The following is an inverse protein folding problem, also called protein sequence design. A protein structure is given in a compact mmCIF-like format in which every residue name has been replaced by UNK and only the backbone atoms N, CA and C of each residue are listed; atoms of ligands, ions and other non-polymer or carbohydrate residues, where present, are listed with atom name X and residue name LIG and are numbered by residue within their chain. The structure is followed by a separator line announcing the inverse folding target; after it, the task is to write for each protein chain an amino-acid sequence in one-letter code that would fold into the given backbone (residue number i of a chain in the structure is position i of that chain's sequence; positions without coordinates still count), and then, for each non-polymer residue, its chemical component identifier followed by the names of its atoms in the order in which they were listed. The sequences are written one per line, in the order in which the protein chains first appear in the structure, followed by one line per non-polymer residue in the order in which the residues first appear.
data_IF_561589469168
#
_entry.id   IF_561589469168
#
_cell.length_a   1.000
_cell.length_b   1.000
_cell.length_c   1.000
_cell.angle_alpha   90.00
_cell.angle_beta   90.00
_cell.angle_gamma   90.00
#
_symmetry.space_group_name_H-M   'P 1'
#
loop_
_entity.id
_entity.type
_entity.pdbx_description
1 polymer ?
#
# COMPACT_ATOMS: atom_id res chain seq x y z
N UNK A 1 36.62 -71.76 1.41
CA UNK A 1 37.43 -71.34 0.14
C UNK A 1 38.03 -69.54 0.45
N UNK A 2 38.90 -68.96 0.82
CA UNK A 2 39.48 -67.64 0.93
C UNK A 2 39.34 -67.01 -0.35
N UNK A 3 38.77 -65.92 -0.74
CA UNK A 3 39.04 -65.32 -2.60
C UNK A 3 40.65 -64.70 -2.41
N UNK A 4 41.29 -64.60 -3.37
CA UNK A 4 42.62 -63.87 -3.20
C UNK A 4 42.59 -62.61 -3.20
N UNK A 5 43.75 -62.38 -2.32
CA UNK A 5 44.00 -60.70 -1.70
C UNK A 5 44.66 -60.03 -3.13
N UNK A 6 43.69 -58.99 -3.65
CA UNK A 6 44.53 -57.86 -4.85
C UNK A 6 45.94 -57.46 -4.23
N UNK A 7 46.35 -57.63 -5.42
CA UNK A 7 47.96 -57.58 -5.47
C UNK A 7 47.98 -55.53 -5.26
N UNK A 8 49.09 -55.09 -4.62
CA UNK A 8 49.04 -53.75 -4.46
C UNK A 8 49.53 -53.36 -5.85
N UNK A 9 49.00 -51.72 -6.35
CA UNK A 9 49.77 -51.20 -7.08
C UNK A 9 50.39 -50.50 -7.05
N UNK A 10 51.88 -50.82 -8.50
CA UNK A 10 53.17 -50.34 -7.91
C UNK A 10 53.07 -48.93 -8.26
N UNK A 11 53.75 -47.92 -7.76
CA UNK A 11 53.93 -46.52 -7.95
C UNK A 11 52.75 -45.52 -7.39
N UNK A 12 52.16 -45.93 -6.55
CA UNK A 12 50.65 -45.58 -6.45
C UNK A 12 51.27 -44.28 -5.71
N UNK A 13 50.85 -42.99 -5.97
CA UNK A 13 51.35 -41.45 -5.39
C UNK A 13 50.22 -41.19 -4.87
N UNK A 14 50.40 -40.14 -3.39
CA UNK A 14 49.06 -39.70 -3.52
C UNK A 14 48.95 -38.29 -4.46
N UNK A 15 47.33 -38.89 -4.18
CA UNK A 15 46.93 -37.34 -5.43
C UNK A 15 46.63 -36.11 -4.83
N UNK A 16 47.59 -35.44 -5.75
CA UNK A 16 48.19 -34.08 -5.97
C UNK A 16 46.76 -33.25 -6.43
N UNK A 17 46.33 -32.02 -6.49
CA UNK A 17 46.00 -31.27 -7.29
C UNK A 17 47.16 -31.11 -8.54
N UNK A 18 46.10 -31.27 -9.48
CA UNK A 18 47.06 -30.68 -10.65
C UNK A 18 46.92 -29.21 -11.58
N UNK A 19 47.94 -29.09 -12.38
CA UNK A 19 47.98 -27.70 -12.49
C UNK A 19 46.54 -27.40 -13.57
N UNK A 20 46.32 -28.44 -14.00
CA UNK A 20 44.68 -28.20 -15.06
C UNK A 20 43.53 -28.16 -14.23
N UNK A 21 43.49 -29.03 -13.09
CA UNK A 21 42.40 -28.79 -11.84
C UNK A 21 42.56 -27.04 -11.64
N UNK A 22 43.23 -26.21 -11.22
CA UNK A 22 43.66 -24.81 -10.68
C UNK A 22 43.21 -24.16 -11.89
N UNK A 23 43.57 -24.38 -13.06
CA UNK A 23 43.21 -23.62 -14.25
C UNK A 23 41.98 -23.40 -14.69
N UNK A 24 41.38 -24.69 -14.80
CA UNK A 24 39.79 -24.81 -14.97
C UNK A 24 38.89 -24.14 -13.85
N UNK A 25 39.30 -24.29 -12.73
CA UNK A 25 38.72 -23.68 -11.71
C UNK A 25 38.68 -22.05 -11.54
N UNK A 26 39.88 -21.81 -11.82
CA UNK A 26 40.39 -20.36 -12.01
C UNK A 26 39.48 -19.45 -13.58
N UNK A 27 39.39 -20.48 -14.24
CA UNK A 27 38.76 -20.06 -15.51
C UNK A 27 37.42 -20.12 -15.10
N UNK A 28 36.52 -20.92 -14.41
CA UNK A 28 35.85 -21.19 -14.12
C UNK A 28 34.84 -19.87 -13.19
N UNK A 29 36.11 -19.31 -12.17
CA UNK A 29 35.35 -18.30 -11.42
C UNK A 29 35.47 -17.00 -12.25
N UNK A 30 36.72 -16.94 -12.68
CA UNK A 30 37.59 -15.84 -13.14
C UNK A 30 37.47 -15.05 -14.41
N UNK A 31 36.77 -15.98 -14.89
CA UNK A 31 36.89 -15.65 -16.64
C UNK A 31 35.26 -14.38 -16.69
N UNK A 32 34.97 -13.52 -17.31
CA UNK A 32 34.02 -12.85 -17.31
C UNK A 32 32.88 -12.99 -18.30
N UNK A 33 34.14 -13.42 -19.21
CA UNK A 33 33.29 -14.17 -20.87
C UNK A 33 33.09 -14.64 -21.15
N UNK A 34 32.98 -15.64 -20.14
CA UNK A 34 31.85 -17.24 -20.31
C UNK A 34 30.96 -16.92 -20.20
N UNK A 35 30.00 -15.91 -18.93
CA UNK A 35 28.89 -15.48 -18.64
C UNK A 35 28.35 -14.65 -18.90
N UNK A 36 29.28 -14.13 -20.45
CA UNK A 36 28.32 -13.18 -21.19
C UNK A 36 28.28 -13.64 -23.03
N UNK A 37 28.95 -14.62 -23.17
CA UNK A 37 28.42 -15.77 -23.99
C UNK A 37 27.47 -16.49 -23.71
N UNK A 38 27.21 -16.79 -22.49
CA UNK A 38 26.04 -17.44 -21.84
C UNK A 38 24.11 -16.34 -21.90
N UNK A 39 24.90 -15.05 -21.76
CA UNK A 39 23.51 -14.41 -21.79
C UNK A 39 23.37 -13.73 -23.35
N UNK A 40 24.27 -14.04 -23.83
CA UNK A 40 24.05 -13.71 -25.44
C UNK A 40 23.19 -14.57 -26.36
N UNK A 41 23.02 -15.84 -25.66
CA UNK A 41 22.49 -17.15 -26.33
C UNK A 41 21.00 -17.24 -25.34
N UNK A 42 20.32 -16.19 -24.89
CA UNK A 42 19.01 -16.47 -23.94
C UNK A 42 17.99 -15.62 -24.86
N UNK A 43 17.66 -15.62 -25.18
CA UNK A 43 15.76 -15.13 -25.33
C UNK A 43 15.94 -14.12 -24.96
N UNK A 44 15.32 -12.96 -25.28
CA UNK A 44 15.17 -11.35 -24.61
C UNK A 44 13.79 -11.37 -23.97
N UNK A 45 13.97 -11.61 -22.80
CA UNK A 45 12.78 -11.70 -22.04
C UNK A 45 12.44 -10.17 -21.30
N UNK A 46 11.29 -9.42 -22.19
CA UNK A 46 10.62 -8.35 -22.15
C UNK A 46 9.09 -8.58 -21.39
N UNK A 47 9.09 -8.54 -20.09
CA UNK A 47 7.92 -8.67 -18.88
C UNK A 47 7.02 -8.04 -19.96
N UNK A 48 6.14 -8.08 -19.92
CA UNK A 48 4.62 -7.73 -20.95
C UNK A 48 3.74 -7.05 -19.37
N UNK A 49 3.86 -5.87 -19.67
CA UNK A 49 2.87 -4.76 -18.86
C UNK A 49 1.42 -5.89 -18.39
N UNK A 50 1.10 -5.72 -17.22
CA UNK A 50 -0.06 -6.38 -16.56
C UNK A 50 -1.41 -5.35 -17.29
N UNK A 51 -2.38 -6.42 -17.80
CA UNK A 51 -3.64 -5.65 -18.56
C UNK A 51 -4.39 -4.92 -17.71
N UNK A 52 -3.82 -5.60 -16.49
CA UNK A 52 -5.15 -5.17 -15.23
C UNK A 52 -4.39 -3.71 -15.06
N UNK A 53 -3.43 -2.57 -15.86
CA UNK A 53 -3.03 -1.26 -15.69
C UNK A 53 -3.98 -0.39 -16.93
N UNK A 54 -4.67 0.23 -16.33
CA UNK A 54 -5.24 1.46 -17.69
C UNK A 54 -3.77 2.69 -17.16
N UNK A 55 -3.19 3.36 -17.65
CA UNK A 55 -1.57 3.36 -17.60
C UNK A 55 -1.44 3.64 -16.53
N UNK A 56 -2.04 3.76 -15.35
CA UNK A 56 -0.99 3.76 -13.29
C UNK A 56 -2.14 3.22 -12.69
N UNK A 57 -3.52 3.41 -13.39
CA UNK A 57 -4.75 3.46 -12.21
C UNK A 57 -4.66 1.55 -12.55
N UNK A 58 -4.89 0.81 -11.31
CA UNK A 58 -5.32 -0.49 -11.35
C UNK A 58 -6.85 -1.13 -11.52
N UNK A 59 -7.57 -1.03 -12.21
CA UNK A 59 -9.06 -1.13 -12.48
C UNK A 59 -9.34 -2.81 -12.16
N UNK A 60 -8.37 -4.12 -12.07
CA UNK A 60 -8.94 -5.23 -11.18
C UNK A 60 -8.98 -4.86 -9.67
N UNK A 61 -8.25 -3.82 -9.07
CA UNK A 61 -8.75 -3.52 -7.26
C UNK A 61 -10.24 -3.49 -7.05
N UNK A 62 -10.84 -4.45 -6.93
CA UNK A 62 -12.45 -4.49 -6.73
C UNK A 62 -12.13 -5.52 -5.21
N UNK A 63 -13.66 -5.10 -4.05
CA UNK A 63 -13.68 -4.94 -2.99
C UNK A 63 -14.12 -7.08 -3.30
N UNK A 64 -13.81 -7.75 -2.45
CA UNK A 64 -13.14 -7.61 -1.63
C UNK A 64 -11.61 -7.53 -1.55
N UNK A 65 -10.60 -5.88 -0.80
CA UNK A 65 -9.31 -5.68 -1.18
C UNK A 65 -8.67 -6.77 0.36
N UNK A 66 -7.46 -7.51 -1.14
CA UNK A 66 -6.26 -8.05 -0.46
C UNK A 66 -5.11 -7.21 0.29
N UNK A 67 -5.31 -7.20 1.16
CA UNK A 67 -4.06 -6.21 2.05
C UNK A 67 -2.32 -7.37 2.28
N UNK A 68 -1.25 -7.22 1.86
CA UNK A 68 0.06 -7.46 2.58
C UNK A 68 0.24 -6.56 3.59
N UNK A 69 0.12 -7.53 4.93
CA UNK A 69 0.61 -7.27 5.98
C UNK A 69 2.33 -7.57 6.19
N UNK A 70 2.73 -6.28 6.72
CA UNK A 70 4.17 -5.99 7.37
C UNK A 70 4.88 -6.34 8.65
N UNK A 71 6.04 -7.02 9.19
CA UNK A 71 5.94 -7.12 10.09
C UNK A 71 6.07 -5.88 11.51
N UNK A 72 6.97 -4.90 10.75
CA UNK A 72 6.62 -3.15 11.20
C UNK A 72 5.51 -3.08 11.48
N UNK A 73 4.41 -2.91 10.66
CA UNK A 73 3.03 -2.46 10.68
C UNK A 73 2.32 -3.30 11.41
N UNK A 74 2.18 -4.42 11.69
CA UNK A 74 1.74 -5.13 12.31
C UNK A 74 2.50 -4.60 14.37
N UNK A 75 3.68 -4.44 14.43
CA UNK A 75 4.48 -3.78 15.81
C UNK A 75 3.60 -2.26 16.25
N UNK A 76 3.91 -1.28 15.10
CA UNK A 76 3.21 -0.21 15.06
C UNK A 76 1.95 0.14 15.55
N UNK A 77 1.26 -0.82 14.67
CA UNK A 77 -0.63 -1.20 15.18
C UNK A 77 -0.65 -1.36 16.41
N UNK A 78 -0.01 -2.22 17.03
CA UNK A 78 -0.26 -3.01 18.66
C UNK A 78 0.43 -1.58 19.19
N UNK A 79 1.21 -0.79 18.91
CA UNK A 79 1.68 0.43 19.82
C UNK A 79 0.52 1.49 19.99
N UNK A 80 0.22 1.78 18.70
CA UNK A 80 -1.40 2.59 18.63
C UNK A 80 -2.36 1.89 19.04
N UNK A 81 -2.25 0.74 19.62
CA UNK A 81 -3.65 -0.22 20.59
C UNK A 81 -4.74 0.01 18.84
N UNK A 82 -4.40 -0.51 17.68
CA UNK A 82 -5.23 -0.36 17.00
C UNK A 82 -5.79 -1.77 16.50
N UNK A 83 -7.09 -2.27 16.06
CA UNK A 83 -7.68 -3.44 15.25
C UNK A 83 -7.19 -3.25 14.03
N UNK A 84 -6.02 -4.05 13.48
CA UNK A 84 -5.82 -4.12 12.46
C UNK A 84 -7.19 -4.60 11.22
N UNK A 85 -7.99 -5.61 11.38
CA UNK A 85 -9.45 -6.28 10.36
C UNK A 85 -10.06 -4.61 10.27
N UNK A 86 -10.65 -3.73 11.84
CA UNK A 86 -11.35 -3.04 12.06
C UNK A 86 -10.61 -1.55 11.06
N UNK A 87 -9.62 -1.18 11.48
CA UNK A 87 -8.79 0.49 11.13
C UNK A 87 -8.59 -0.16 9.35
N UNK A 88 -8.24 -0.87 8.98
CA UNK A 88 -8.37 -1.40 7.50
C UNK A 88 -10.23 -1.11 6.70
N UNK A 89 -10.88 -1.82 7.51
CA UNK A 89 -12.64 -1.54 6.53
C UNK A 89 -12.88 -0.06 6.94
N UNK A 90 -12.50 0.47 8.14
CA UNK A 90 -12.42 2.70 8.06
C UNK A 90 -11.52 3.01 7.38
N UNK A 91 -10.36 2.79 7.07
CA UNK A 91 -9.43 3.13 6.16
C UNK A 91 -10.20 3.27 4.57
N UNK A 92 -10.58 2.15 4.38
CA UNK A 92 -11.13 1.56 2.87
C UNK A 92 -12.83 1.82 2.68
N UNK A 93 -13.28 1.56 3.45
CA UNK A 93 -14.78 1.76 2.99
C UNK A 93 -15.44 0.27 3.16
N UNK A 94 -14.72 -0.88 2.92
CA UNK A 94 -15.21 -1.93 2.47
C UNK A 94 -14.58 -2.97 3.17
N UNK A 95 -15.05 -4.25 2.71
CA UNK A 95 -14.74 -5.40 3.18
C UNK A 95 -12.88 -5.89 2.59
N UNK A 96 -12.24 -6.27 3.72
CA UNK A 96 -10.79 -6.40 3.69
C UNK A 96 -10.41 -7.35 4.34
N UNK A 97 -9.76 -8.22 3.49
CA UNK A 97 -9.26 -9.39 4.05
C UNK A 97 -7.49 -9.60 3.86
N UNK A 98 -6.87 -9.55 5.41
CA UNK A 98 -5.37 -9.09 5.96
C UNK A 98 -4.76 -10.44 5.56
N UNK A 99 -3.12 -10.59 4.58
CA UNK A 99 -2.96 -11.69 4.14
C UNK A 99 -1.54 -11.13 4.86
N UNK A 100 -1.13 -12.23 5.37
CA UNK A 100 0.34 -12.96 6.25
C UNK A 100 1.28 -13.63 5.04
N UNK A 101 2.62 -13.30 4.88
CA UNK A 101 3.36 -14.24 4.09
C UNK A 101 4.26 -14.86 5.16
N UNK A 102 4.68 -16.34 4.52
CA UNK A 102 5.20 -17.21 5.73
C UNK A 102 6.66 -16.66 5.74
N UNK A 103 7.13 -15.59 5.37
CA UNK A 103 8.30 -14.95 5.62
C UNK A 103 8.01 -13.73 6.31
N UNK A 104 6.92 -13.26 6.95
CA UNK A 104 6.69 -11.70 7.84
C UNK A 104 6.17 -12.86 8.71
N UNK A 105 5.79 -14.31 8.77
CA UNK A 105 5.45 -14.93 9.88
C UNK A 105 6.95 -15.59 10.70
N UNK A 106 8.00 -15.71 9.95
CA UNK A 106 8.97 -16.13 10.00
C UNK A 106 9.81 -15.08 10.67
N UNK A 107 10.13 -13.83 10.34
CA UNK A 107 10.37 -12.73 10.67
C UNK A 107 9.94 -12.57 12.47
N UNK A 108 9.09 -12.46 12.32
CA UNK A 108 7.95 -12.24 13.98
C UNK A 108 8.60 -13.29 15.07
N UNK A 109 9.14 -14.34 14.10
CA UNK A 109 9.04 -15.71 15.19
C UNK A 109 10.74 -15.48 15.30
N UNK A 110 11.80 -15.30 14.91
CA UNK A 110 12.89 -14.34 15.34
C UNK A 110 13.11 -13.23 16.37
N UNK A 111 12.02 -12.27 16.13
CA UNK A 111 12.31 -11.42 16.85
C UNK A 111 11.86 -11.57 18.16
N UNK A 112 11.23 -13.26 18.36
CA UNK A 112 11.40 -13.71 19.52
C UNK A 112 10.29 -13.22 20.91
N UNK A 113 10.20 -13.10 22.15
CA UNK A 113 9.74 -13.64 22.89
C UNK A 113 8.95 -12.12 23.26
N UNK A 114 9.39 -10.87 22.98
CA UNK A 114 8.97 -9.28 23.02
C UNK A 114 7.62 -8.86 22.12
N UNK A 115 7.28 -9.44 21.04
CA UNK A 115 6.32 -10.23 20.04
C UNK A 115 5.42 -10.43 20.19
N UNK A 116 5.37 -11.55 21.08
CA UNK A 116 4.37 -12.61 21.16
C UNK A 116 3.31 -12.14 21.25
N UNK A 117 2.75 -10.94 21.39
CA UNK A 117 1.49 -10.46 21.13
C UNK A 117 1.14 -10.45 19.45
N UNK A 118 2.50 -9.85 18.93
CA UNK A 118 2.12 -9.55 17.38
C UNK A 118 2.10 -11.08 17.15
N UNK A 119 2.54 -12.46 17.56
CA UNK A 119 2.74 -13.30 16.69
C UNK A 119 1.48 -14.36 17.09
N UNK A 120 0.72 -13.64 18.48
CA UNK A 120 -0.69 -14.27 18.46
C UNK A 120 -1.89 -13.55 17.28
N UNK A 121 -1.59 -12.00 16.87
CA UNK A 121 -2.69 -11.48 16.38
C UNK A 121 -2.60 -12.20 14.80
N UNK A 122 -1.01 -12.17 14.47
CA UNK A 122 -0.81 -13.05 12.86
C UNK A 122 -1.14 -14.20 13.05
N UNK A 123 -1.60 -15.40 14.16
CA UNK A 123 -1.94 -16.47 13.50
C UNK A 123 -2.89 -16.62 13.78
N UNK A 124 -4.20 -15.59 13.86
CA UNK A 124 -5.73 -15.67 14.37
C UNK A 124 -6.35 -16.01 12.75
N UNK A 125 -7.43 -16.99 12.96
CA UNK A 125 -8.16 -16.92 11.51
C UNK A 125 -8.78 -16.01 10.94
N UNK A 126 -8.62 -14.84 11.50
CA UNK A 126 -9.27 -13.62 10.21
C UNK A 126 -8.12 -13.37 9.24
N UNK A 127 -6.87 -13.82 9.28
CA UNK A 127 -5.43 -13.63 8.40
C UNK A 127 -5.58 -14.87 7.15
N UNK A 128 -5.46 -14.64 6.45
CA UNK A 128 -5.42 -15.61 5.11
C UNK A 128 -3.92 -15.49 5.03
N UNK A 129 -3.28 -16.97 5.11
CA UNK A 129 -1.80 -17.17 4.84
C UNK A 129 -1.47 -17.63 3.07
N UNK A 130 -0.78 -16.48 3.39
CA UNK A 130 -0.27 -17.08 1.63
C UNK A 130 1.62 -17.49 2.02
N UNK A 131 1.88 -18.81 1.23
CA UNK A 131 2.58 -19.34 1.27
C UNK A 131 3.20 -19.03 0.13
N UNK A 132 4.58 -19.15 0.52
CA UNK A 132 5.89 -18.54 -0.29
C UNK A 132 7.27 -19.57 -0.34
N UNK A 133 7.13 -19.41 -1.85
CA UNK A 133 8.36 -20.56 -2.13
C UNK A 133 9.40 -19.62 -2.76
N UNK A 134 10.76 -19.48 -1.69
CA UNK A 134 11.65 -19.19 -2.17
C UNK A 134 12.81 -19.31 -0.69
N UNK A 135 14.11 -19.03 -0.81
CA UNK A 135 14.93 -19.61 -0.02
C UNK A 135 15.29 -18.62 0.57
N UNK A 136 15.54 -18.36 2.22
CA UNK A 136 15.57 -17.52 3.24
C UNK A 136 14.08 -16.80 3.33
N UNK A 137 14.27 -15.84 4.06
CA UNK A 137 13.06 -15.10 4.74
C UNK A 137 12.95 -13.86 4.94
N UNK A 138 14.03 -13.16 3.93
CA UNK A 138 13.42 -11.63 3.82
C UNK A 138 12.19 -10.84 3.16
N UNK A 139 11.40 -10.47 4.19
CA UNK A 139 10.24 -10.33 3.81
C UNK A 139 9.75 -9.16 2.75
N UNK A 140 10.48 -8.56 2.51
CA UNK A 140 10.51 -7.19 1.92
C UNK A 140 10.88 -7.67 0.35
N UNK A 141 11.82 -8.69 0.48
CA UNK A 141 12.16 -8.97 -1.36
C UNK A 141 10.88 -10.12 -1.37
N UNK A 142 10.39 -11.20 -1.43
CA UNK A 142 9.03 -11.32 -1.33
C UNK A 142 7.66 -10.97 -1.28
N UNK A 143 7.86 -9.82 -0.56
CA UNK A 143 6.76 -8.55 -0.64
C UNK A 143 6.75 -8.00 -2.15
N UNK A 144 7.75 -7.52 -2.29
CA UNK A 144 8.01 -6.89 -4.04
C UNK A 144 8.01 -7.93 -4.61
N UNK A 145 8.62 -8.90 -5.07
CA UNK A 145 7.95 -9.64 -5.84
C UNK A 145 6.93 -10.39 -6.01
N UNK A 146 6.09 -10.34 -4.85
CA UNK A 146 4.64 -10.96 -5.18
C UNK A 146 3.91 -9.65 -5.76
N UNK A 147 4.26 -8.86 -5.27
CA UNK A 147 2.97 -7.20 -6.26
C UNK A 147 3.82 -6.97 -7.19
N UNK A 148 4.57 -7.27 -7.79
CA UNK A 148 5.37 -7.50 -8.89
C UNK A 148 4.37 -8.59 -10.36
N UNK A 149 4.47 -9.16 -9.64
CA UNK A 149 4.11 -10.73 -10.06
C UNK A 149 2.79 -10.33 -10.38
N UNK A 150 1.62 -9.88 -9.26
CA UNK A 150 -0.02 -9.91 -9.33
C UNK A 150 0.11 -8.63 -8.43
N UNK A 151 -0.53 -7.60 -9.22
CA UNK A 151 -0.76 -6.19 -9.14
C UNK A 151 -1.74 -6.03 -8.34
N UNK A 152 -2.59 -7.46 -7.70
CA UNK A 152 -3.62 -7.07 -6.94
C UNK A 152 -4.22 -6.91 -5.55
N UNK A 153 -3.02 -6.70 -5.02
CA UNK A 153 -2.31 -6.21 -3.57
C UNK A 153 -2.37 -5.09 -3.39
N UNK A 154 -3.02 -4.74 -2.24
CA UNK A 154 -2.55 -3.64 -0.74
C UNK A 154 -1.24 -3.59 -0.30
N UNK A 155 -0.23 -2.70 -0.04
CA UNK A 155 0.89 -3.44 0.51
C UNK A 155 1.05 -2.31 2.04
N UNK A 156 0.32 -2.87 3.20
CA UNK A 156 0.80 -2.35 4.29
C UNK A 156 1.60 -2.18 5.24
N UNK A 157 2.47 -1.42 4.96
CA UNK A 157 4.32 -1.38 5.67
C UNK A 157 4.32 0.22 5.78
N UNK A 158 5.34 0.22 7.00
CA UNK A 158 5.62 1.82 7.78
C UNK A 158 6.90 1.80 6.93
N UNK A 159 7.78 0.88 6.72
CA UNK A 159 9.11 0.95 6.11
C UNK A 159 9.35 1.97 5.28
N UNK A 160 10.18 2.96 5.09
CA UNK A 160 10.54 4.38 4.03
C UNK A 160 11.31 3.73 3.44
N UNK A 161 12.48 2.27 3.35
CA UNK A 161 12.92 2.16 2.08
C UNK A 161 11.95 1.34 0.97
N UNK A 162 11.30 0.40 1.66
CA UNK A 162 9.98 -0.90 1.40
C UNK A 162 9.15 0.29 0.07
N UNK A 163 8.49 1.55 1.02
CA UNK A 163 7.74 2.13 0.56
C UNK A 163 8.72 2.78 -1.15
N UNK A 164 9.91 3.21 -0.87
CA UNK A 164 10.57 3.85 -1.73
C UNK A 164 10.72 2.87 -3.13
N UNK A 165 10.93 1.25 -2.48
CA UNK A 165 10.99 0.21 -3.88
C UNK A 165 9.20 0.01 -4.38
N UNK A 166 8.51 0.21 -3.49
CA UNK A 166 7.06 0.03 -4.05
C UNK A 166 6.74 1.14 -4.82
N UNK A 167 6.70 2.30 -4.55
CA UNK A 167 6.74 3.46 -5.00
C UNK A 167 6.82 3.91 -6.94
N UNK A 168 7.68 2.37 -7.26
CA UNK A 168 8.46 2.43 -8.59
C UNK A 168 7.68 2.01 -9.46
N UNK A 169 6.58 0.65 -8.80
CA UNK A 169 5.74 -0.16 -9.09
C UNK A 169 4.55 0.67 -9.16
N UNK A 170 3.84 0.62 -10.98
CA UNK A 170 2.82 1.30 -10.98
C UNK A 170 1.35 0.75 -10.45
N UNK A 171 0.35 1.49 -9.80
CA UNK A 171 -0.65 0.23 -9.98
C UNK A 171 -1.17 -0.35 -8.42
N UNK A 172 0.46 0.44 -7.28
CA UNK A 172 0.04 -1.31 -5.71
C UNK A 172 -0.43 0.36 -5.28
N UNK A 173 -1.26 0.27 -4.37
CA UNK A 173 -1.35 1.16 -3.12
C UNK A 173 -0.69 0.96 -1.85
N UNK A 174 -0.82 1.76 -1.27
CA UNK A 174 0.88 1.97 0.32
C UNK A 174 -0.19 2.12 1.08
N UNK A 175 -0.61 1.38 2.07
CA UNK A 175 -1.19 1.88 3.31
C UNK A 175 -0.35 1.87 4.35
N UNK A 176 -0.07 2.61 5.63
CA UNK A 176 1.04 3.37 6.42
C UNK A 176 -0.13 3.46 7.72
N UNK A 177 0.69 3.67 8.65
CA UNK A 177 -0.20 4.65 10.03
C UNK A 177 0.62 6.04 10.03
N UNK A 178 -0.50 6.78 10.36
CA UNK A 178 -0.18 8.11 10.74
C UNK A 178 -1.22 7.96 12.27
N UNK A 179 -0.59 8.10 12.79
CA UNK A 179 -0.72 8.74 14.56
C UNK A 179 -1.74 7.39 14.92
N UNK A 180 -3.18 7.65 15.09
CA UNK A 180 -3.95 6.75 15.42
C UNK A 180 -4.73 6.41 13.87
N UNK A 181 -5.07 6.77 12.91
CA UNK A 181 -5.12 6.22 12.14
C UNK A 181 -4.66 5.82 10.64
N UNK A 182 -5.42 4.48 9.67
CA UNK A 182 -4.38 4.45 8.61
C UNK A 182 -4.63 5.15 7.23
N UNK A 183 -4.12 5.57 6.54
CA UNK A 183 -3.69 6.25 5.53
C UNK A 183 -3.38 5.61 4.50
N UNK A 184 -4.01 6.15 3.32
CA UNK A 184 -3.72 5.32 2.03
C UNK A 184 -3.09 5.90 0.70
N UNK A 185 -1.59 5.85 0.69
CA UNK A 185 -1.11 6.56 -0.61
C UNK A 185 -1.85 5.63 -1.82
N UNK A 186 -2.31 6.38 -3.10
CA UNK A 186 -2.33 6.14 -4.13
C UNK A 186 -3.11 4.98 -4.98
N UNK A 187 -4.33 5.87 -3.17
CA UNK A 187 -5.73 4.96 -4.63
C UNK A 187 -6.76 5.98 -4.78
N UNK A 188 -7.27 5.80 -6.17
CA UNK A 188 -8.09 7.00 -7.34
C UNK A 188 -9.57 7.13 -6.23
N UNK A 189 -10.14 5.99 -5.73
CA UNK A 189 -11.38 6.01 -5.15
C UNK A 189 -11.29 6.97 -3.59
N UNK A 190 -10.14 6.37 -3.08
CA UNK A 190 -10.43 6.65 -1.65
C UNK A 190 -10.23 8.42 -1.12
N UNK A 191 -9.28 8.73 -2.38
CA UNK A 191 -8.62 10.26 -1.99
C UNK A 191 -10.19 10.87 -2.21
N UNK A 192 -11.14 10.72 -2.99
CA UNK A 192 -11.74 11.57 -3.61
C UNK A 192 -13.39 12.16 -2.22
N UNK A 193 -13.53 10.67 -1.29
CA UNK A 193 -14.52 10.14 -0.74
C UNK A 193 -14.35 11.19 1.01
N UNK A 194 -12.92 11.66 1.35
CA UNK A 194 -12.40 11.94 2.52
C UNK A 194 -13.01 13.71 3.46
N UNK A 195 -13.20 14.29 2.69
CA UNK A 195 -13.53 15.80 3.23
C UNK A 195 -14.68 16.32 3.20
N UNK A 196 -15.37 15.97 1.85
CA UNK A 196 -16.56 16.92 1.18
C UNK A 196 -17.78 16.56 1.87
N UNK A 197 -18.26 14.97 2.00
CA UNK A 197 -19.36 14.75 2.16
C UNK A 197 -19.52 15.11 3.80
N UNK A 198 -18.02 14.73 4.89
CA UNK A 198 -18.90 14.99 5.77
C UNK A 198 -19.26 16.54 5.90
N UNK A 199 -18.45 17.38 5.10
CA UNK A 199 -18.98 19.01 5.87
C UNK A 199 -20.91 19.54 5.79
N UNK A 200 -20.53 18.33 4.18
CA UNK A 200 -22.08 18.66 3.41
C UNK A 200 -23.09 17.55 4.99
N UNK A 201 -22.47 16.48 5.30
CA UNK A 201 -23.48 15.79 6.44
C UNK A 201 -23.65 16.75 7.44
N UNK A 202 -22.73 17.33 7.41
CA UNK A 202 -22.81 17.81 9.03
C UNK A 202 -23.64 19.14 8.83
N UNK A 203 -23.07 20.02 7.76
CA UNK A 203 -23.96 21.17 7.52
C UNK A 203 -25.86 20.88 7.23
N UNK A 204 -25.96 19.66 6.71
CA UNK A 204 -27.37 18.94 6.71
C UNK A 204 -27.96 19.00 8.22
N UNK A 205 -27.57 18.53 8.62
CA UNK A 205 -27.72 17.51 10.24
C UNK A 205 -27.91 19.05 10.93
N UNK A 206 -26.98 20.30 10.87
CA UNK A 206 -27.26 21.46 11.72
C UNK A 206 -28.58 22.27 11.23
N UNK A 207 -28.66 22.38 10.14
CA UNK A 207 -29.79 22.75 9.40
C UNK A 207 -31.37 22.25 9.95
N UNK A 208 -31.38 20.52 9.37
CA UNK A 208 -32.20 19.98 9.90
C UNK A 208 -32.76 20.33 11.35
N UNK A 209 -31.86 20.43 12.32
CA UNK A 209 -32.26 20.58 13.74
C UNK A 209 -32.63 21.93 14.40
N UNK A 210 -31.92 23.20 13.47
CA UNK A 210 -32.06 24.12 13.75
C UNK A 210 -33.39 25.19 13.69
N UNK A 211 -34.09 24.32 12.64
CA UNK A 211 -35.36 25.37 11.43
C UNK A 211 -36.25 24.04 11.11
N UNK A 212 -36.72 23.43 12.04
CA UNK A 212 -38.37 22.77 11.48
C UNK A 212 -38.91 23.52 10.63
N UNK A 213 -39.23 24.75 10.37
CA UNK A 213 -40.11 25.84 10.32
C UNK A 213 -39.98 26.04 8.54
N UNK A 214 -38.98 25.95 7.60
CA UNK A 214 -38.72 25.99 6.27
C UNK A 214 -38.77 24.85 5.16
N UNK A 215 -39.16 23.61 5.89
CA UNK A 215 -39.42 22.79 4.86
C UNK A 215 -40.53 22.48 4.28
N UNK A 216 -41.82 23.52 4.37
CA UNK A 216 -42.75 23.61 3.13
C UNK A 216 -42.63 24.08 2.18
N UNK A 217 -41.88 25.07 1.69
CA UNK A 217 -41.44 25.79 1.11
C UNK A 217 -40.39 25.40 0.00
N UNK A 218 -39.83 24.81 0.12
CA UNK A 218 -38.15 23.78 -0.63
C UNK A 218 -39.26 23.06 -1.64
N UNK A 219 -40.30 22.69 -2.09
CA UNK A 219 -41.11 21.45 -2.68
C UNK A 219 -41.02 22.29 -4.12
N UNK A 220 -40.93 23.38 -4.52
CA UNK A 220 -41.57 24.89 -5.66
C UNK A 220 -40.42 25.13 -6.23
N UNK A 221 -38.90 25.03 -6.07
CA UNK A 221 -38.13 25.56 -6.72
C UNK A 221 -37.63 24.99 -7.70
N UNK A 222 -37.60 25.34 -9.10
CA UNK A 222 -37.16 24.15 -10.48
C UNK A 222 -35.09 24.06 -10.42
N UNK A 223 -34.84 22.77 -10.85
CA UNK A 223 -33.49 22.56 -10.66
C UNK A 223 -32.27 23.29 -11.20
N UNK A 224 -32.53 24.67 -11.23
CA UNK A 224 -31.22 25.57 -11.72
C UNK A 224 -30.75 26.21 -10.98
N UNK A 225 -30.71 26.01 -9.39
CA UNK A 225 -30.04 26.42 -8.15
C UNK A 225 -28.79 25.95 -8.15
N UNK A 226 -29.08 24.38 -8.02
CA UNK A 226 -27.90 23.49 -7.40
C UNK A 226 -26.50 23.91 -8.71
N UNK A 227 -26.78 24.83 -9.54
CA UNK A 227 -26.00 24.67 -10.81
C UNK A 227 -24.61 25.77 -10.04
N UNK A 228 -25.32 27.17 -9.67
CA UNK A 228 -24.62 28.28 -8.78
C UNK A 228 -23.46 28.14 -7.54
N UNK A 229 -24.04 27.26 -6.95
CA UNK A 229 -23.04 26.55 -5.71
C UNK A 229 -22.18 25.94 -5.96
N UNK A 230 -22.15 24.76 -7.10
CA UNK A 230 -20.84 24.39 -7.84
C UNK A 230 -19.85 25.20 -8.62
N UNK A 231 -20.15 26.51 -8.74
CA UNK A 231 -19.20 27.42 -9.57
C UNK A 231 -18.56 28.52 -8.83
N UNK A 232 -18.98 27.99 -7.48
CA UNK A 232 -18.57 28.70 -6.29
C UNK A 232 -17.20 28.14 -5.34
N UNK A 233 -17.74 26.89 -5.29
CA UNK A 233 -16.06 26.24 -4.77
C UNK A 233 -15.42 26.03 -5.63
N UNK A 234 -15.22 26.30 -6.78
CA UNK A 234 -14.12 25.98 -7.80
C UNK A 234 -13.13 27.09 -7.75
N UNK A 235 -13.47 28.52 -7.19
CA UNK A 235 -12.90 29.80 -7.68
C UNK A 235 -11.47 30.25 -5.95
N UNK A 236 -12.26 29.42 -5.17
CA UNK A 236 -11.27 29.40 -3.56
C UNK A 236 -10.15 28.41 -3.88
N UNK A 237 -9.72 27.42 -3.97
CA UNK A 237 -8.83 26.76 -4.53
C UNK A 237 -7.43 27.13 -4.94
N UNK A 238 -7.75 28.24 -5.44
CA UNK A 238 -6.87 29.20 -6.44
C UNK A 238 -5.49 29.65 -5.36
N UNK A 239 -5.98 30.04 -3.84
CA UNK A 239 -5.10 30.89 -3.01
C UNK A 239 -4.94 30.12 -2.06
N UNK A 240 -3.73 29.45 -1.88
CA UNK A 240 -2.71 29.10 -0.85
C UNK A 240 -2.59 30.08 0.61
N UNK A 241 -3.34 29.90 1.43
CA UNK A 241 -2.97 31.14 2.80
C UNK A 241 -3.66 30.26 4.13
N UNK A 242 -2.22 29.87 4.59
CA UNK A 242 -2.25 29.46 6.41
C UNK A 242 -2.65 30.52 7.00
N UNK A 243 -3.73 30.44 7.62
CA UNK A 243 -3.59 31.29 9.08
C UNK A 243 -4.65 30.24 9.73
N UNK A 244 -3.86 29.52 11.32
CA UNK A 244 -4.22 29.03 12.31
C UNK A 244 -4.41 30.19 12.74
N UNK A 245 -5.94 30.12 13.83
CA UNK A 245 -6.79 31.00 14.87
C UNK A 245 -8.25 30.85 14.71
N UNK A 246 -8.52 30.59 16.02
CA UNK A 246 -9.94 30.56 16.60
C UNK A 246 -10.54 31.54 15.73
N UNK A 247 -11.37 31.42 14.65
CA UNK A 247 -12.09 32.68 14.17
C UNK A 247 -13.95 32.32 15.01
N UNK A 248 -14.28 33.38 15.79
CA UNK A 248 -15.54 33.18 16.83
C UNK A 248 -16.38 33.71 15.77
N UNK A 249 -17.75 33.39 16.07
CA UNK A 249 -18.86 33.32 15.24
C UNK A 249 -19.11 34.51 14.46
N UNK A 250 -18.68 35.64 15.11
CA UNK A 250 -19.48 37.22 14.28
C UNK A 250 -18.60 37.24 12.61
N UNK A 251 -17.59 36.66 12.60
CA UNK A 251 -16.78 36.71 11.61
C UNK A 251 -17.69 36.50 10.10
N UNK A 252 -18.01 35.05 10.44
CA UNK A 252 -19.13 34.62 9.20
C UNK A 252 -20.27 35.16 9.23
N UNK A 253 -21.33 35.60 10.13
CA UNK A 253 -21.82 36.63 9.49
C UNK A 253 -21.97 37.81 8.66
N UNK A 254 -20.94 38.83 9.09
CA UNK A 254 -20.51 39.56 8.32
C UNK A 254 -20.61 39.16 6.71
N UNK A 255 -19.36 38.27 6.46
CA UNK A 255 -19.62 37.99 5.16
C UNK A 255 -20.62 37.08 4.35
N UNK A 256 -21.41 37.14 5.12
CA UNK A 256 -23.03 36.43 4.75
C UNK A 256 -23.65 37.83 4.41
N UNK A 257 -23.62 38.98 5.44
CA UNK A 257 -24.30 40.08 5.18
C UNK A 257 -23.86 41.05 3.54
N UNK A 258 -22.15 41.21 3.32
CA UNK A 258 -22.09 41.56 2.54
C UNK A 258 -21.89 41.06 1.04
N UNK A 259 -22.07 39.70 1.17
CA UNK A 259 -22.29 38.79 -0.04
C UNK A 259 -24.11 39.73 -0.47
N UNK A 260 -25.16 39.21 0.38
CA UNK A 260 -26.32 39.79 0.18
C UNK A 260 -26.56 40.87 -0.78
N UNK A 261 -25.75 42.18 0.17
CA UNK A 261 -25.99 43.64 -0.05
C UNK A 261 -25.77 43.63 -1.98
N UNK A 262 -24.37 43.11 -2.01
CA UNK A 262 -23.96 42.81 -3.84
C UNK A 262 -24.64 42.32 -4.51
N UNK A 263 -25.12 41.15 -4.17
CA UNK A 263 -26.61 40.70 -4.93
C UNK A 263 -27.62 41.66 -5.25
N UNK A 264 -27.98 42.44 -4.62
CA UNK A 264 -29.00 43.13 -4.84
C UNK A 264 -28.63 44.59 -5.37
N UNK A 265 -27.61 44.90 -5.51
CA UNK A 265 -26.84 46.02 -6.19
C UNK A 265 -26.98 45.78 -7.85
N UNK A 266 -26.81 44.68 -7.86
CA UNK A 266 -26.91 43.71 -9.55
C UNK A 266 -28.24 43.78 -10.54
N UNK A 267 -29.30 44.17 -9.52
CA UNK A 267 -30.98 44.21 -10.05
C UNK A 267 -30.53 45.75 -10.28
N UNK A 268 -30.40 46.81 -11.01
CA UNK A 268 -31.12 47.55 -11.45
C UNK A 268 -30.32 47.60 -12.80
#
# INVERSE_FOLDING_TARGET
MGRAKKSPKFAVMKKMITKRAINNYKEEVLNPNRKDLTKEKLPRNVPNVSSALFFTHNTALGPPYRVLVDTNFINFSIQNKLDLEKGMMDCLYAKCTPCITDCVMAELEKLGQKYRVALRIAKDPRFERLPCTHKGTYADDCLVDRVTQHKCFIVATCDRDLKRRIRKIPGVPIMYITQHKYSIERLPEATIGGGKLLLYLFIVYQLENNFPYIFHWLYRIPVLFLSILTRCVYCCSSKNMIIGGSLTGESVASLVLFQVQSAQATRI
#
